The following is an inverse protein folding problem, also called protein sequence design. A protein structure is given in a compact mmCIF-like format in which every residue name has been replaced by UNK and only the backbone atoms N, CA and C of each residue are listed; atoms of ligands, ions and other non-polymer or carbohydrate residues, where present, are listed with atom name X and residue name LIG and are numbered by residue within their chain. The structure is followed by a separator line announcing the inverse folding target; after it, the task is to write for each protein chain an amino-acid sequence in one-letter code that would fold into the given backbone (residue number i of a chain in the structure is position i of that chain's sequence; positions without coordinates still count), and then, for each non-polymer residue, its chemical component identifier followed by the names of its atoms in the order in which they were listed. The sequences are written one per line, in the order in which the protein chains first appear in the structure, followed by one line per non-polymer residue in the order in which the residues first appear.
data_IF_564197302532
#
_entry.id   IF_564197302532
#
_cell.length_a   1.000
_cell.length_b   1.000
_cell.length_c   1.000
_cell.angle_alpha   90.00
_cell.angle_beta   90.00
_cell.angle_gamma   90.00
#
_symmetry.space_group_name_H-M   'P 1'
#
loop_
_entity.id
_entity.type
_entity.pdbx_description
1 polymer ?
#
# COMPACT_ATOMS: atom_id res chain seq x y z
N UNK A 1 19.22 -37.10 10.68
CA UNK A 1 20.31 -36.09 9.86
C UNK A 1 19.83 -34.77 10.39
N UNK A 2 20.42 -34.56 11.68
CA UNK A 2 20.59 -33.02 11.89
C UNK A 2 21.40 -31.95 11.43
N UNK A 3 20.61 -31.29 10.13
CA UNK A 3 21.26 -30.21 9.46
C UNK A 3 21.51 -29.15 10.51
N UNK A 4 23.08 -29.22 10.69
CA UNK A 4 23.31 -27.49 11.35
C UNK A 4 22.75 -26.47 10.67
N UNK A 5 21.71 -25.45 10.95
CA UNK A 5 21.06 -24.66 10.44
C UNK A 5 22.18 -23.23 10.29
N UNK A 6 23.56 -23.50 10.99
CA UNK A 6 24.07 -22.74 11.20
C UNK A 6 25.15 -21.88 10.10
N UNK A 7 24.76 -21.20 9.37
CA UNK A 7 25.44 -20.62 8.30
C UNK A 7 24.81 -20.07 6.99
N UNK A 8 23.20 -19.71 7.31
CA UNK A 8 22.72 -18.94 6.09
C UNK A 8 23.34 -17.44 6.23
N UNK A 9 24.04 -16.85 5.28
CA UNK A 9 24.07 -15.35 5.76
C UNK A 9 22.64 -14.79 5.48
N UNK A 10 22.61 -13.68 6.86
CA UNK A 10 21.74 -12.22 7.06
C UNK A 10 21.74 -11.84 5.29
N UNK A 11 22.37 -11.84 4.73
CA UNK A 11 22.43 -10.58 3.31
C UNK A 11 21.85 -10.66 2.12
N UNK A 12 21.10 -11.83 2.06
CA UNK A 12 20.60 -12.54 0.52
C UNK A 12 18.99 -12.50 0.69
N UNK A 13 18.59 -11.39 1.37
CA UNK A 13 16.90 -10.99 0.63
C UNK A 13 16.80 -9.51 0.27
N UNK A 14 17.08 -9.28 -0.10
CA UNK A 14 17.38 -7.39 -0.59
C UNK A 14 18.32 -7.61 -1.30
N UNK A 15 18.42 -7.08 -2.68
CA UNK A 15 19.72 -6.85 -3.85
C UNK A 15 20.43 -5.96 -3.08
N UNK A 16 21.83 -6.35 -3.38
CA UNK A 16 22.99 -5.66 -2.54
C UNK A 16 22.75 -4.17 -2.67
N UNK A 17 22.46 -3.14 -1.44
CA UNK A 17 22.31 -2.07 -1.61
C UNK A 17 20.92 -1.79 -2.05
N UNK A 18 19.87 -2.25 -1.80
CA UNK A 18 18.68 -1.59 -1.56
C UNK A 18 18.42 -1.14 -0.28
N UNK A 19 18.09 0.15 -0.78
CA UNK A 19 17.62 1.09 -0.10
C UNK A 19 15.91 1.28 0.28
N UNK A 20 15.54 1.36 1.12
CA UNK A 20 14.18 1.02 1.51
C UNK A 20 14.26 2.79 1.72
N UNK A 21 12.44 2.78 0.76
CA UNK A 21 11.78 3.64 0.20
C UNK A 21 10.58 3.68 0.85
N UNK A 22 9.59 4.82 0.63
CA UNK A 22 7.74 5.28 0.86
C UNK A 22 6.80 4.50 0.04
N UNK A 23 7.73 3.95 -0.88
CA UNK A 23 6.39 2.78 -1.37
C UNK A 23 7.01 1.35 -1.02
N UNK A 24 7.98 1.33 0.26
CA UNK A 24 7.90 -0.08 1.05
C UNK A 24 6.93 -0.07 1.97
N UNK A 25 6.43 -1.59 1.96
CA UNK A 25 4.92 -1.17 3.07
C UNK A 25 5.44 -0.92 4.25
N UNK A 26 6.29 -1.69 4.89
CA UNK A 26 6.92 -0.73 6.09
C UNK A 26 7.13 0.10 6.73
N UNK A 27 8.05 0.51 5.55
CA UNK A 27 8.86 2.14 6.02
C UNK A 27 7.61 3.01 5.54
N UNK A 28 6.44 2.61 4.42
CA UNK A 28 5.19 3.77 5.10
C UNK A 28 4.90 3.30 5.90
N UNK A 29 3.73 2.43 6.46
CA UNK A 29 3.33 2.88 7.76
C UNK A 29 3.91 3.12 8.84
N UNK A 30 5.46 3.26 9.01
CA UNK A 30 6.43 3.42 10.21
C UNK A 30 5.97 5.16 9.91
N UNK A 31 6.40 5.62 9.01
CA UNK A 31 6.36 6.92 8.48
C UNK A 31 4.96 7.46 8.77
N UNK A 32 3.76 6.78 7.88
CA UNK A 32 2.53 7.64 8.32
C UNK A 32 1.73 6.86 9.74
N UNK A 33 2.26 6.20 10.33
CA UNK A 33 1.99 6.72 12.21
C UNK A 33 2.24 8.30 12.34
N UNK A 34 3.20 8.79 12.02
CA UNK A 34 3.65 9.93 12.53
C UNK A 34 2.21 11.23 11.87
N UNK A 35 1.52 11.66 12.45
CA UNK A 35 0.57 12.69 12.40
C UNK A 35 1.12 13.49 11.59
N UNK A 36 2.33 14.14 11.56
CA UNK A 36 2.96 15.18 10.65
C UNK A 36 3.69 14.79 9.40
N UNK A 37 4.07 13.87 9.12
CA UNK A 37 4.39 13.02 8.04
C UNK A 37 3.06 13.16 6.82
N UNK A 38 2.06 11.96 8.26
CA UNK A 38 0.65 11.84 7.02
C UNK A 38 -0.25 12.93 6.86
N UNK A 39 -0.39 14.17 7.28
CA UNK A 39 -0.92 15.77 6.94
C UNK A 39 -0.22 16.44 5.62
N UNK A 40 1.26 15.88 6.38
CA UNK A 40 2.07 16.47 4.97
C UNK A 40 1.60 16.00 3.52
N UNK A 41 1.52 14.74 3.83
CA UNK A 41 1.47 13.74 2.38
C UNK A 41 -0.42 14.06 1.97
N UNK A 42 -1.30 13.95 2.96
CA UNK A 42 -2.38 14.52 2.23
C UNK A 42 -2.58 16.10 2.36
N UNK A 43 -1.93 16.99 2.50
CA UNK A 43 -2.01 18.02 2.04
C UNK A 43 -1.70 18.59 0.67
N UNK A 44 -0.72 17.41 0.41
CA UNK A 44 -0.03 17.65 -1.01
C UNK A 44 -1.37 17.44 -1.92
N UNK A 45 -1.82 15.92 -1.81
CA UNK A 45 -2.43 15.51 -2.56
C UNK A 45 -3.74 15.76 -2.55
N UNK A 46 -4.45 16.01 -1.93
CA UNK A 46 -6.06 16.88 -1.78
C UNK A 46 -5.38 18.76 -2.33
N UNK A 47 -4.33 18.93 -2.51
CA UNK A 47 -4.06 19.99 -2.79
C UNK A 47 -4.60 21.14 -1.26
N UNK A 48 -4.83 20.74 -0.37
CA UNK A 48 -5.56 21.34 1.17
C UNK A 48 -4.12 21.78 2.03
N UNK A 49 -3.70 22.88 1.61
CA UNK A 49 -2.05 23.13 2.30
C UNK A 49 -2.42 23.70 3.84
N UNK A 50 -3.76 24.09 3.98
CA UNK A 50 -4.20 24.20 5.24
C UNK A 50 -4.59 22.53 6.35
N UNK A 51 -5.10 21.83 5.26
CA UNK A 51 -5.54 20.11 6.15
C UNK A 51 -4.51 20.17 7.76
N UNK A 52 -5.96 19.88 8.82
CA UNK A 52 -5.52 19.66 9.78
C UNK A 52 -5.83 17.99 10.52
N UNK A 53 -5.52 17.10 10.51
CA UNK A 53 -5.27 15.52 10.88
C UNK A 53 -5.60 16.21 12.46
N UNK A 54 -6.59 15.26 12.86
CA UNK A 54 -7.38 15.19 14.44
C UNK A 54 -7.10 13.77 14.73
N UNK A 55 -6.39 12.68 14.04
CA UNK A 55 -6.54 11.27 14.40
C UNK A 55 -5.84 10.82 13.30
N UNK A 56 -4.95 9.59 13.53
CA UNK A 56 -4.48 9.23 12.36
C UNK A 56 -4.08 7.28 13.29
N UNK A 57 -4.36 6.36 12.28
CA UNK A 57 -4.27 4.82 12.96
C UNK A 57 -3.15 4.39 11.83
N UNK A 58 -2.34 3.35 11.82
CA UNK A 58 -1.81 2.29 10.59
C UNK A 58 -2.03 1.19 11.16
N UNK A 59 -2.09 0.03 9.85
CA UNK A 59 -2.50 -1.04 10.12
C UNK A 59 -3.86 -1.48 11.19
N UNK A 60 -4.90 -0.63 11.03
CA UNK A 60 -5.57 -1.11 11.05
C UNK A 60 -6.87 -1.67 10.83
N UNK A 61 -7.65 -2.48 11.57
CA UNK A 61 -8.78 -4.02 11.08
C UNK A 61 -9.74 -3.27 11.30
N UNK A 62 -10.48 -3.61 10.50
CA UNK A 62 -12.06 -3.77 10.73
C UNK A 62 -12.38 -4.45 10.41
N UNK A 63 -13.45 -4.88 11.11
CA UNK A 63 -14.52 -6.72 11.59
C UNK A 63 -15.22 -6.37 10.83
N UNK A 64 -15.70 -7.31 10.47
CA UNK A 64 -16.80 -7.32 9.32
C UNK A 64 -17.97 -8.34 10.58
N UNK A 65 -19.36 -7.69 11.42
CA UNK A 65 -19.52 -7.89 12.35
C UNK A 65 -20.49 -9.66 12.36
N UNK A 66 -20.49 -9.94 10.39
CA UNK A 66 -21.00 -10.95 9.88
C UNK A 66 -19.87 -12.00 10.11
N UNK A 67 -18.65 -12.24 10.65
CA UNK A 67 -17.24 -12.74 10.72
C UNK A 67 -17.16 -12.99 9.06
N UNK A 68 -17.42 -12.18 8.36
CA UNK A 68 -17.13 -12.14 6.81
C UNK A 68 -15.76 -11.64 6.42
N UNK A 69 -15.15 -11.26 5.23
CA UNK A 69 -14.06 -11.01 5.18
C UNK A 69 -14.02 -9.35 5.73
N UNK A 70 -12.64 -9.51 6.89
CA UNK A 70 -12.22 -7.78 7.33
C UNK A 70 -11.17 -7.12 6.23
N UNK A 71 -11.02 -5.90 6.70
CA UNK A 71 -10.02 -5.26 6.56
C UNK A 71 -8.73 -4.54 7.16
N UNK A 72 -7.53 -4.75 6.45
CA UNK A 72 -6.61 -3.94 7.45
C UNK A 72 -6.03 -2.96 6.46
N UNK A 73 -6.42 -1.64 7.20
CA UNK A 73 -6.26 0.01 6.26
C UNK A 73 -4.77 0.09 6.75
N UNK A 74 -4.08 0.29 5.36
CA UNK A 74 -2.71 0.53 5.54
C UNK A 74 -2.21 1.86 6.23
N UNK A 75 -2.57 3.52 5.84
CA UNK A 75 -2.96 4.20 6.65
C UNK A 75 -4.09 4.78 6.79
N UNK A 76 -4.62 5.23 8.26
CA UNK A 76 -6.12 5.83 8.34
C UNK A 76 -5.84 7.17 8.88
N UNK A 77 -6.28 8.09 8.74
CA UNK A 77 -6.72 9.20 9.28
C UNK A 77 -7.61 10.38 9.27
N UNK A 78 -8.36 11.04 10.61
CA UNK A 78 -9.77 11.89 10.72
C UNK A 78 -9.30 13.33 10.53
N UNK A 79 -9.70 13.94 9.83
CA UNK A 79 -9.49 15.63 10.21
C UNK A 79 -9.95 16.29 10.86
N UNK A 80 -10.05 17.34 11.43
CA UNK A 80 -10.86 18.21 12.23
C UNK A 80 -12.17 18.60 12.03
N UNK A 81 -12.21 18.71 10.31
CA UNK A 81 -13.72 18.45 10.24
C UNK A 81 -14.63 16.90 9.76
N UNK A 82 -13.91 16.27 10.33
CA UNK A 82 -14.38 14.84 10.53
C UNK A 82 -14.64 14.21 9.37
N UNK A 83 -13.41 14.86 8.05
CA UNK A 83 -13.57 13.89 7.18
C UNK A 83 -12.25 12.66 7.29
N UNK A 84 -13.13 11.47 6.82
CA UNK A 84 -12.47 10.22 6.95
C UNK A 84 -10.93 9.91 5.73
N UNK A 85 -9.94 9.64 5.80
CA UNK A 85 -9.00 9.20 5.02
C UNK A 85 -8.27 8.04 4.88
N UNK A 86 -8.50 7.19 3.78
CA UNK A 86 -7.52 6.05 3.80
C UNK A 86 -6.57 5.90 2.89
N UNK A 87 -5.55 6.02 3.25
CA UNK A 87 -4.34 5.10 1.96
C UNK A 87 -3.48 3.99 2.52
N UNK A 88 -4.04 3.66 1.17
CA UNK A 88 -3.05 2.02 0.43
C UNK A 88 -1.88 2.38 -0.74
N UNK A 89 -0.97 1.84 -0.37
CA UNK A 89 0.16 1.32 -1.04
C UNK A 89 0.14 -0.03 -1.52
N UNK A 90 0.14 0.48 -2.69
CA UNK A 90 0.23 -0.89 -3.33
C UNK A 90 1.13 -1.05 -4.75
N UNK A 91 1.75 -1.95 -4.45
CA UNK A 91 3.12 -2.50 -5.29
C UNK A 91 3.01 -3.08 -6.57
N UNK A 92 1.80 -3.93 -5.74
CA UNK A 92 1.65 -5.16 -7.00
C UNK A 92 0.34 -4.75 -7.81
N UNK A 93 -0.44 -4.26 -8.89
CA UNK A 93 -1.25 -3.93 -8.93
C UNK A 93 -2.11 -5.30 -9.68
N UNK A 94 -1.55 -6.17 -9.99
CA UNK A 94 -1.74 -6.78 -11.07
C UNK A 94 -2.42 -8.30 -10.87
N UNK A 95 -2.34 -8.26 -9.67
CA UNK A 95 -3.16 -9.47 -8.69
C UNK A 95 -4.15 -9.14 -7.84
N UNK A 96 -4.91 -8.16 -7.82
CA UNK A 96 -6.54 -7.51 -7.47
C UNK A 96 -6.67 -6.61 -8.70
N UNK A 97 -8.08 -6.24 -7.86
CA UNK A 97 -8.92 -5.38 -8.60
C UNK A 97 -9.40 -4.18 -7.59
N UNK A 98 -8.05 -3.12 -7.78
CA UNK A 98 -8.41 -2.09 -6.85
C UNK A 98 -9.82 -0.90 -6.51
N UNK A 99 -10.04 -1.17 -8.31
CA UNK A 99 -11.91 -0.53 -8.06
C UNK A 99 -12.52 -1.04 -7.14
N UNK A 100 -12.49 -2.24 -7.25
CA UNK A 100 -13.96 -3.23 -6.28
C UNK A 100 -13.42 -2.97 -5.04
N UNK A 101 -11.87 -2.74 -4.66
CA UNK A 101 -11.38 -2.62 -3.41
C UNK A 101 -11.69 -1.64 -2.69
N UNK A 102 -11.37 -0.35 -3.31
CA UNK A 102 -11.95 0.66 -2.96
C UNK A 102 -13.47 0.56 -2.96
N UNK A 103 -13.98 0.47 -3.38
CA UNK A 103 -15.84 0.33 -3.14
C UNK A 103 -16.06 -0.65 -2.16
N UNK A 104 -14.90 -1.41 -1.56
CA UNK A 104 -15.52 -2.41 -0.41
C UNK A 104 -14.72 -1.68 1.24
N UNK A 105 -13.71 -1.26 0.52
CA UNK A 105 -13.05 -0.41 1.72
C UNK A 105 -14.08 0.57 2.22
N UNK A 106 -14.64 1.52 1.19
CA UNK A 106 -15.41 2.30 1.63
C UNK A 106 -16.59 1.74 2.61
N UNK A 107 -17.60 0.88 2.06
CA UNK A 107 -18.28 1.00 2.76
C UNK A 107 -17.94 -0.10 3.75
N UNK A 108 -17.12 -0.70 4.37
CA UNK A 108 -16.57 -0.86 5.62
C UNK A 108 -16.03 0.38 6.94
N UNK A 109 -15.92 0.83 5.91
CA UNK A 109 -15.38 2.44 6.77
C UNK A 109 -17.05 3.49 7.05
N UNK A 110 -17.27 3.37 6.63
CA UNK A 110 -19.07 3.93 6.73
C UNK A 110 -19.83 3.20 7.74
N UNK A 111 -19.81 1.72 8.16
CA UNK A 111 -20.00 0.67 8.67
C UNK A 111 -20.48 1.11 10.24
N UNK A 112 -19.09 1.23 10.61
CA UNK A 112 -19.11 1.69 12.10
C UNK A 112 -19.63 2.92 12.46
N UNK A 113 -19.42 4.04 11.92
CA UNK A 113 -19.41 5.44 11.67
C UNK A 113 -21.11 5.82 12.29
N UNK A 114 -21.86 5.11 11.63
CA UNK A 114 -23.57 4.91 11.88
C UNK A 114 -23.59 4.36 12.79
N UNK A 115 -23.56 4.42 14.29
CA UNK A 115 -24.31 3.60 15.24
C UNK A 115 -25.83 3.26 15.08
N UNK A 116 -26.42 2.06 15.27
CA UNK A 116 -27.38 1.94 14.81
C UNK A 116 -28.44 2.49 15.97
N UNK A 117 -29.60 3.09 15.61
CA UNK A 117 -30.62 3.60 16.31
C UNK A 117 -31.41 4.80 15.68
N UNK A 118 -32.75 5.18 16.31
CA UNK A 118 -33.65 6.12 15.87
C UNK A 118 -32.99 7.15 15.78
N UNK A 119 -32.12 8.15 16.62
CA UNK A 119 -31.72 9.49 16.04
C UNK A 119 -30.51 9.10 15.11
N UNK A 120 -29.60 8.64 15.01
CA UNK A 120 -28.40 8.61 13.70
C UNK A 120 -29.65 8.58 12.47
N UNK A 121 -28.98 9.79 11.71
CA UNK A 121 -29.27 9.94 10.22
C UNK A 121 -28.23 9.86 9.39
N UNK A 122 -28.25 9.20 8.10
CA UNK A 122 -27.52 9.50 7.18
C UNK A 122 -26.66 10.86 6.64
N UNK A 123 -27.38 11.77 7.22
CA UNK A 123 -26.88 13.45 7.26
C UNK A 123 -25.87 13.54 7.60
N UNK A 124 -25.77 12.71 8.75
CA UNK A 124 -24.20 13.21 10.04
C UNK A 124 -23.19 12.06 9.40
N UNK A 125 -23.17 10.69 7.77
CA UNK A 125 -22.71 10.37 7.47
C UNK A 125 -21.42 11.33 6.67
N UNK A 126 -20.20 11.13 7.48
CA UNK A 126 -18.68 12.02 6.90
C UNK A 126 -18.48 11.71 5.49
N UNK A 127 -17.83 12.73 5.03
CA UNK A 127 -17.14 12.43 4.12
C UNK A 127 -15.84 11.72 4.13
N UNK A 128 -15.69 10.46 2.95
CA UNK A 128 -14.36 9.59 3.22
C UNK A 128 -14.34 9.90 1.81
N UNK A 129 -12.42 9.69 2.04
CA UNK A 129 -11.55 9.46 0.71
C UNK A 129 -10.77 8.51 0.81
N UNK A 130 -10.87 7.50 -0.40
CA UNK A 130 -9.86 6.64 -0.37
C UNK A 130 -8.94 6.65 -1.62
N UNK A 131 -7.64 6.39 -1.23
CA UNK A 131 -6.67 6.57 -1.98
C UNK A 131 -5.55 5.36 -1.93
N UNK A 132 -5.36 5.02 -3.42
CA UNK A 132 -5.02 4.40 -3.58
C UNK A 132 -3.56 4.70 -4.17
N UNK A 133 -1.85 4.51 -4.07
CA UNK A 133 -0.35 5.03 -4.30
C UNK A 133 -0.46 3.43 -5.05
N UNK A 134 -0.42 3.94 -6.55
CA UNK A 134 0.35 2.59 -7.32
C UNK A 134 1.68 2.88 -7.95
N UNK A 135 2.62 2.04 -8.00
CA UNK A 135 3.69 2.08 -9.08
C UNK A 135 3.22 2.21 -10.15
N UNK A 136 2.37 1.64 -11.00
CA UNK A 136 2.14 1.58 -12.92
C UNK A 136 0.52 2.41 -12.80
N UNK A 137 0.53 2.74 -14.31
CA UNK A 137 -0.68 3.18 -14.06
C UNK A 137 -1.78 2.39 -14.69
N UNK A 138 -3.02 2.23 -13.47
CA UNK A 138 -3.75 1.37 -13.70
C UNK A 138 -4.80 1.73 -14.84
N UNK A 139 -5.11 2.67 -15.21
CA UNK A 139 -5.51 3.36 -15.93
C UNK A 139 -5.81 3.73 -17.58
N UNK A 140 -4.15 4.08 -18.19
CA UNK A 140 -3.39 3.69 -19.32
C UNK A 140 -3.96 5.02 -19.87
N UNK A 141 -4.17 6.57 -19.06
CA UNK A 141 -4.39 7.79 -19.54
C UNK A 141 -3.06 8.69 -18.92
N UNK A 142 -1.87 7.67 -18.59
CA UNK A 142 -0.72 8.84 -18.29
C UNK A 142 -1.04 10.39 -17.22
N UNK A 143 -1.91 10.10 -16.02
CA UNK A 143 -2.36 11.25 -15.07
C UNK A 143 -1.29 10.46 -14.14
N UNK A 144 -0.75 11.68 -12.94
CA UNK A 144 -0.21 11.41 -11.69
C UNK A 144 -1.40 10.95 -11.32
N UNK A 145 -2.94 11.89 -10.62
CA UNK A 145 -3.92 11.53 -10.20
C UNK A 145 -4.98 11.56 -10.92
N UNK A 146 -5.56 10.01 -10.37
CA UNK A 146 -7.16 10.02 -11.10
C UNK A 146 -7.74 10.61 -9.84
N UNK A 147 -9.23 11.44 -9.74
CA UNK A 147 -9.90 11.15 -8.90
C UNK A 147 -11.56 10.97 -9.60
N UNK A 148 -12.24 10.32 -8.82
CA UNK A 148 -13.48 9.87 -8.91
C UNK A 148 -14.39 9.84 -7.97
N UNK A 149 -15.78 10.26 -8.20
CA UNK A 149 -16.52 10.69 -7.63
C UNK A 149 -18.05 10.19 -8.64
N UNK A 150 -18.98 9.92 -7.57
CA UNK A 150 -20.30 9.52 -8.09
C UNK A 150 -20.85 10.35 -8.77
N UNK A 151 -21.76 10.51 -10.30
CA UNK A 151 -22.02 11.57 -10.86
C UNK A 151 -23.40 10.70 -12.16
N UNK A 152 -24.22 11.90 -12.15
CA UNK A 152 -25.43 11.30 -12.82
C UNK A 152 -25.21 11.07 -14.48
N UNK A 153 -25.47 10.37 -15.26
CA UNK A 153 -25.33 9.84 -16.42
C UNK A 153 -26.21 10.55 -17.93
N UNK A 154 -26.99 11.25 -17.56
CA UNK A 154 -27.73 11.76 -18.14
C UNK A 154 -27.93 13.16 -18.05
N UNK A 155 -27.08 13.94 -16.55
CA UNK A 155 -26.83 15.18 -16.72
C UNK A 155 -25.29 15.30 -16.62
N UNK A 156 -24.53 15.32 -17.27
CA UNK A 156 -23.25 16.41 -16.99
C UNK A 156 -22.87 17.35 -16.62
N UNK A 157 -22.14 17.04 -15.59
CA UNK A 157 -21.57 17.90 -14.35
C UNK A 157 -22.30 17.64 -13.35
N UNK A 158 -23.66 16.80 -13.26
CA UNK A 158 -24.26 16.88 -11.91
C UNK A 158 -23.53 15.65 -10.88
N UNK A 159 -23.14 16.03 -9.84
CA UNK A 159 -22.58 15.01 -9.01
C UNK A 159 -23.44 14.74 -7.81
N UNK A 160 -23.32 13.49 -7.67
CA UNK A 160 -24.13 13.45 -6.41
C UNK A 160 -24.00 13.81 -5.00
N UNK A 161 -22.89 13.95 -4.89
CA UNK A 161 -22.78 14.88 -3.43
C UNK A 161 -22.57 13.89 -2.39
N UNK A 162 -22.33 12.62 -2.16
CA UNK A 162 -22.74 11.71 -1.34
C UNK A 162 -21.54 11.71 -0.09
N UNK A 163 -20.66 12.47 -0.58
CA UNK A 163 -19.56 12.89 0.53
C UNK A 163 -18.50 11.71 0.13
N UNK A 164 -18.59 10.68 -0.30
CA UNK A 164 -17.18 9.53 -1.73
C UNK A 164 -16.66 10.20 -2.00
N UNK A 165 -15.23 9.58 -2.40
CA UNK A 165 -14.22 9.91 -3.29
C UNK A 165 -13.14 9.11 -2.94
N UNK A 166 -12.79 8.58 -4.49
CA UNK A 166 -11.88 7.96 -4.78
C UNK A 166 -10.33 8.47 -5.17
N UNK A 167 -9.44 8.13 -4.95
CA UNK A 167 -8.49 8.50 -5.92
C UNK A 167 -7.00 7.44 -5.85
N UNK A 168 -6.75 7.70 -7.22
CA UNK A 168 -5.58 6.70 -7.60
C UNK A 168 -4.69 7.57 -7.80
N UNK A 169 -3.46 7.61 -7.20
CA UNK A 169 -2.34 8.02 -7.52
C UNK A 169 -0.93 7.07 -8.15
N UNK A 170 -0.80 7.64 -9.42
CA UNK A 170 0.43 6.77 -10.35
C UNK A 170 1.92 7.34 -10.28
N UNK A 171 2.60 6.68 -9.74
CA UNK A 171 3.93 7.12 -9.36
C UNK A 171 5.03 6.82 -10.57
N UNK A 172 4.35 6.60 -11.93
CA UNK A 172 5.10 6.64 -13.06
C UNK A 172 5.11 7.66 -14.14
N UNK A 173 3.74 8.60 -13.56
CA UNK A 173 3.67 9.56 -14.49
C UNK A 173 3.89 10.78 -14.02
N UNK A 174 4.50 11.89 -15.04
CA UNK A 174 4.98 13.24 -14.46
C UNK A 174 4.08 13.82 -15.10
N UNK A 175 2.32 13.69 -15.53
CA UNK A 175 1.90 14.56 -16.01
C UNK A 175 0.32 14.68 -14.91
N UNK A 176 0.80 15.87 -13.95
CA UNK A 176 0.09 16.86 -12.92
C UNK A 176 0.68 17.49 -12.37
N UNK A 177 -0.16 17.98 -11.19
CA UNK A 177 0.96 19.42 -10.35
C UNK A 177 2.02 19.26 -9.98
N UNK A 178 3.35 19.84 -10.30
CA UNK A 178 4.23 19.88 -9.91
C UNK A 178 5.09 19.48 -8.24
N UNK A 179 3.62 19.89 -7.27
CA UNK A 179 4.45 19.35 -5.93
C UNK A 179 4.09 18.30 -5.87
N UNK A 180 2.16 17.20 -6.23
CA UNK A 180 2.08 16.25 -6.55
C UNK A 180 3.09 15.19 -6.86
N UNK A 181 3.81 15.55 -8.37
CA UNK A 181 4.57 14.56 -9.03
C UNK A 181 6.08 14.78 -7.59
N UNK A 182 6.59 15.52 -7.64
CA UNK A 182 7.54 15.58 -6.53
C UNK A 182 7.10 14.91 -5.25
N UNK A 183 5.90 15.06 -4.19
CA UNK A 183 5.73 13.81 -3.72
C UNK A 183 5.95 12.19 -4.38
N UNK A 184 5.10 12.37 -5.04
CA UNK A 184 5.55 10.59 -5.99
C UNK A 184 6.72 9.72 -6.20
N UNK A 185 7.69 10.92 -6.91
CA UNK A 185 9.04 10.81 -6.99
C UNK A 185 9.85 10.50 -5.35
N UNK A 186 8.93 11.32 -4.53
CA UNK A 186 10.11 10.95 -4.00
C UNK A 186 9.73 10.18 -2.36
N UNK A 187 8.28 9.69 -2.87
CA UNK A 187 8.19 8.34 -2.25
C UNK A 187 8.74 6.98 -3.07
N UNK A 188 8.64 7.02 -4.74
CA UNK A 188 9.61 5.98 -5.09
C UNK A 188 10.63 6.08 -5.05
N UNK A 189 11.51 7.20 -4.47
CA UNK A 189 13.19 6.91 -4.34
C UNK A 189 12.83 8.20 -3.30
N UNK A 190 13.49 7.99 -1.87
CA UNK A 190 13.49 8.58 -1.01
C UNK A 190 14.61 9.47 -0.57
N UNK A 191 15.16 10.42 -1.16
CA UNK A 191 16.07 11.43 -1.26
C UNK A 191 15.69 12.55 -1.58
N UNK A 192 15.73 13.61 -1.01
CA UNK A 192 15.85 15.34 -1.78
C UNK A 192 16.78 15.30 -2.84
N UNK A 193 17.83 14.58 -2.82
CA UNK A 193 18.57 14.81 -4.42
C UNK A 193 17.75 13.83 -5.07
N UNK A 194 16.98 13.44 -5.04
CA UNK A 194 16.44 12.58 -6.45
C UNK A 194 15.81 13.48 -7.42
N UNK A 195 16.54 13.48 -8.74
CA UNK A 195 16.53 14.34 -9.88
C UNK A 195 14.93 14.53 -10.35
N UNK A 196 14.14 13.17 -10.08
CA UNK A 196 13.01 13.70 -10.45
C UNK A 196 12.04 13.74 -9.40
N UNK A 197 12.37 14.64 -8.71
CA UNK A 197 11.62 16.01 -7.58
C UNK A 197 11.88 17.71 -8.31
N UNK A 198 10.50 18.25 -9.40
CA UNK A 198 10.19 19.22 -9.30
C UNK A 198 10.58 20.19 -8.45
N UNK A 199 9.74 20.18 -7.95
CA UNK A 199 9.46 21.27 -6.61
C UNK A 199 9.71 20.82 -5.06
N UNK A 200 11.09 21.52 -4.21
CA UNK A 200 11.17 21.06 -2.97
C UNK A 200 10.43 21.47 -2.28
N UNK A 201 8.72 21.36 -1.99
CA UNK A 201 8.12 21.92 -1.08
C UNK A 201 8.74 21.44 0.01
N UNK A 202 8.24 22.64 1.27
CA UNK A 202 8.27 22.81 2.54
C UNK A 202 7.42 21.54 3.20
N UNK A 203 7.25 20.90 2.86
CA UNK A 203 5.79 19.75 3.39
C UNK A 203 7.05 18.32 3.02
N UNK A 204 7.28 18.16 1.78
CA UNK A 204 8.17 17.28 1.03
C UNK A 204 9.89 17.24 2.18
N UNK A 205 10.16 18.53 2.53
CA UNK A 205 11.24 18.31 3.22
C UNK A 205 11.21 18.38 4.76
N UNK A 206 9.60 18.44 5.44
CA UNK A 206 9.33 18.13 6.63
C UNK A 206 9.26 16.73 6.61
N UNK A 207 8.31 16.06 5.55
CA UNK A 207 8.44 14.69 5.77
C UNK A 207 9.50 13.72 5.41
N UNK A 208 10.65 14.44 4.74
CA UNK A 208 12.45 13.97 4.29
C UNK A 208 12.57 13.85 5.56
N UNK A 209 13.08 14.88 7.00
CA UNK A 209 13.31 14.95 8.23
C UNK A 209 12.66 14.03 8.97
N UNK A 210 10.93 13.67 9.17
CA UNK A 210 10.45 12.54 9.94
C UNK A 210 11.11 11.26 9.07
N UNK A 211 11.00 10.62 8.05
CA UNK A 211 11.77 9.89 7.17
C UNK A 211 13.06 9.01 7.98
N UNK A 212 14.13 10.15 7.92
CA UNK A 212 15.33 10.42 8.87
C UNK A 212 14.98 10.58 10.20
N UNK A 213 14.39 10.52 10.93
CA UNK A 213 14.26 10.54 12.57
C UNK A 213 13.41 8.72 12.63
N UNK A 214 12.81 8.40 11.47
CA UNK A 214 12.24 7.02 11.57
C UNK A 214 13.20 6.29 11.45
N UNK A 215 13.90 6.34 10.49
CA UNK A 215 15.31 5.57 9.68
C UNK A 215 16.19 5.05 11.10
N UNK A 216 16.40 6.21 11.75
CA UNK A 216 17.28 5.85 12.98
C UNK A 216 16.28 5.64 14.04
N UNK A 217 15.50 5.41 14.54
CA UNK A 217 14.57 4.62 15.41
C UNK A 217 14.31 3.07 15.62
N UNK A 218 14.97 2.71 16.81
CA UNK A 218 14.70 1.14 17.74
C UNK A 218 13.61 0.57 16.85
N UNK A 219 12.34 1.37 17.26
CA UNK A 219 11.21 0.52 16.43
C UNK A 219 11.13 0.41 14.64
N UNK A 220 11.97 1.18 13.99
CA UNK A 220 12.37 1.03 12.37
C UNK A 220 13.31 -0.55 12.46
N UNK A 221 14.32 -0.49 12.98
CA UNK A 221 15.26 -1.57 13.07
C UNK A 221 14.53 -2.83 13.58
N UNK A 222 13.50 -2.75 14.11
CA UNK A 222 13.03 -4.10 14.75
C UNK A 222 11.87 -4.44 13.64
N UNK A 223 11.01 -3.16 13.23
CA UNK A 223 10.50 -3.49 11.73
C UNK A 223 10.78 -4.30 10.81
N UNK A 224 11.97 -3.63 10.66
CA UNK A 224 12.93 -4.16 9.37
C UNK A 224 13.80 -5.63 8.91
N UNK A 225 14.00 -5.80 10.80
CA UNK A 225 14.46 -7.41 10.95
C UNK A 225 13.47 -8.56 10.79
N UNK A 226 12.27 -7.90 11.36
CA UNK A 226 11.00 -8.60 11.39
C UNK A 226 10.33 -9.00 9.80
N UNK A 227 10.40 -8.35 9.04
CA UNK A 227 10.07 -8.21 7.52
C UNK A 227 11.41 -9.28 6.99
N UNK A 228 12.95 -9.00 7.11
CA UNK A 228 13.21 -9.63 6.87
C UNK A 228 13.92 -11.17 6.68
N UNK A 229 13.08 -11.51 8.20
CA UNK A 229 13.31 -12.91 8.62
C UNK A 229 11.73 -13.49 8.18
N UNK A 230 10.65 -13.00 8.15
CA UNK A 230 9.96 -13.55 7.39
C UNK A 230 9.89 -13.92 5.83
N UNK A 231 10.64 -12.73 5.30
CA UNK A 231 11.09 -13.20 3.94
C UNK A 231 11.67 -14.22 3.82
N UNK A 232 12.75 -14.39 4.66
CA UNK A 232 13.58 -15.60 5.12
C UNK A 232 12.68 -17.38 4.98
N UNK A 233 11.69 -16.84 5.96
CA UNK A 233 11.24 -18.24 5.96
C UNK A 233 10.11 -18.65 4.74
N UNK A 234 9.58 -17.43 4.25
CA UNK A 234 9.38 -17.52 2.45
C UNK A 234 9.67 -17.99 1.61
N UNK A 235 10.83 -17.18 1.65
CA UNK A 235 11.84 -18.01 0.45
C UNK A 235 12.14 -19.03 0.70
N UNK A 236 12.61 -19.61 1.57
CA UNK A 236 12.85 -21.24 2.02
C UNK A 236 11.81 -21.97 1.78
N UNK A 237 10.57 -21.67 1.73
CA UNK A 237 9.37 -22.61 1.84
C UNK A 237 9.59 -22.84 0.28
N UNK A 238 9.39 -21.72 -0.28
CA UNK A 238 8.84 -21.72 -1.98
C UNK A 238 10.39 -22.16 -2.75
N UNK A 239 11.49 -22.38 -1.90
CA UNK A 239 12.11 -23.18 -2.59
C UNK A 239 12.45 -25.09 -2.42
N UNK A 240 11.90 -25.08 -1.12
CA UNK A 240 11.19 -26.34 -0.70
C UNK A 240 10.43 -27.14 -1.83
N UNK A 241 9.33 -25.77 -1.77
CA UNK A 241 8.06 -26.78 -2.68
C UNK A 241 8.55 -26.73 -3.91
N UNK A 242 10.01 -25.95 -4.95
CA UNK A 242 9.85 -25.67 -6.06
C UNK A 242 10.78 -26.94 -6.22
N UNK A 243 11.98 -27.25 -5.28
CA UNK A 243 12.75 -28.39 -5.38
C UNK A 243 11.63 -29.74 -5.05
N UNK A 244 10.81 -30.00 -4.35
CA UNK A 244 9.40 -30.91 -4.43
C UNK A 244 9.38 -31.33 -5.76
N UNK A 245 8.81 -29.82 -6.43
CA UNK A 245 8.00 -29.85 -7.88
C UNK A 245 9.05 -30.50 -8.78
N UNK A 246 10.20 -30.31 -8.86
CA UNK A 246 11.21 -30.59 -9.72
C UNK A 246 11.49 -31.91 -9.23
N UNK A 247 12.18 -32.63 -8.16
CA UNK A 247 11.89 -33.99 -7.91
C UNK A 247 11.27 -34.92 -8.18
N UNK A 248 10.41 -34.48 -8.33
CA UNK A 248 8.66 -34.77 -9.18
C UNK A 248 8.64 -35.23 -10.49
N UNK A 249 9.18 -33.69 -11.17
CA UNK A 249 9.79 -33.91 -12.64
C UNK A 249 10.61 -35.02 -13.09
N UNK A 250 11.72 -35.35 -12.36
CA UNK A 250 12.51 -36.19 -12.24
C UNK A 250 12.30 -38.06 -11.89
N UNK A 251 10.96 -38.25 -11.29
CA UNK A 251 10.87 -39.62 -11.21
C UNK A 251 9.71 -39.56 -11.47
N UNK A 252 9.51 -40.22 -13.24
CA UNK A 252 9.00 -40.42 -13.86
C UNK A 252 9.45 -42.01 -13.47
N UNK A 253 7.43 -42.39 -13.88
CA UNK A 253 8.01 -44.36 -13.65
C UNK A 253 8.98 -44.72 -15.01
N UNK A 254 10.24 -44.75 -14.75
CA UNK A 254 10.73 -46.41 -15.79
C UNK A 254 9.70 -47.33 -16.49
N UNK A 255 8.87 -47.13 -16.81
CA UNK A 255 8.25 -48.21 -18.03
C UNK A 255 8.86 -49.97 -17.73
N UNK A 256 9.15 -50.67 -16.79
CA UNK A 256 9.85 -51.66 -16.78
C UNK A 256 9.61 -52.42 -18.15
N UNK A 257 8.44 -52.50 -18.55
CA UNK A 257 8.43 -53.00 -19.82
C UNK A 257 9.33 -52.56 -21.26
N UNK A 258 10.18 -51.65 -21.15
CA UNK A 258 10.50 -50.64 -21.99
C UNK A 258 12.71 -51.13 -21.85
N UNK A 259 12.22 -51.98 -20.44
CA UNK A 259 13.67 -52.64 -20.36
C UNK A 259 13.65 -54.14 -20.58
N UNK A 260 12.54 -54.61 -20.76
CA UNK A 260 12.57 -55.91 -21.11
C UNK A 260 12.49 -56.28 -22.37
N UNK A 261 12.77 -55.34 -23.20
CA UNK A 261 12.89 -55.67 -25.11
C UNK A 261 14.58 -54.95 -25.55
N UNK A 262 15.53 -54.76 -24.62
CA UNK A 262 17.03 -54.78 -24.93
C UNK A 262 17.50 -56.06 -24.37
N UNK A 263 17.24 -57.37 -24.47
CA UNK A 263 18.37 -58.12 -24.02
C UNK A 263 17.92 -59.45 -25.32
N UNK A 264 19.40 -59.78 -26.00
CA UNK A 264 19.06 -60.29 -27.30
C UNK A 264 18.37 -61.70 -27.24
#
# INVERSE_FOLDING_TARGET
MELNMTGFPEEQLLPEGYQFNLSDFALFLSVMKNKDAYENTLSIILDEPDLKLAEVEVEQVVLNESGKRAIRLDAWARDVKNRHFNTEMQNDSKNDNLRKRSRFYQGLLDTPILKAGKKTKYRYLPSTVIIFITQEDIFSCDLAMYTFTEQCEEVAGLHLDDGTKKIFLNMASKNGRPELISLLQYMKNTTLDNPDILVRDKRIRKLDRIVKEVKQSEEWEAAKMNILEIGMEKGIQKGLEKGKLKGQDYNVPIDVDTLRRRVP
#
